data_IF_334224767603
#
_entry.id   IF_334224767603
#
_cell.length_a   1.000
_cell.length_b   1.000
_cell.length_c   1.000
_cell.angle_alpha   90.00
_cell.angle_beta   90.00
_cell.angle_gamma   90.00
#
_symmetry.space_group_name_H-M   'P 1'
#
loop_
_entity.id
_entity.type
_entity.pdbx_description
1 polymer ?
#
# COMPACT_ATOMS: atom_id res chain seq x y z
N UNK A 1 -24.48 -33.39 -6.65
CA UNK A 1 -23.14 -32.95 -5.74
C UNK A 1 -23.92 -32.58 -4.90
N UNK A 2 -23.12 -33.06 -3.88
CA UNK A 2 -23.29 -32.88 -2.44
C UNK A 2 -23.19 -31.26 -2.32
N UNK A 3 -24.36 -30.94 -1.54
CA UNK A 3 -24.50 -29.38 -1.02
C UNK A 3 -22.98 -29.07 -0.36
N UNK A 4 -22.78 -29.77 0.82
CA UNK A 4 -21.62 -29.43 1.30
C UNK A 4 -20.20 -28.70 0.93
N UNK A 5 -19.99 -29.71 -0.32
CA UNK A 5 -18.47 -29.76 -1.15
C UNK A 5 -18.70 -28.27 -1.73
N UNK A 6 -19.48 -27.80 -2.48
CA UNK A 6 -19.73 -26.15 -2.94
C UNK A 6 -19.36 -25.07 -2.04
N UNK A 7 -20.09 -25.33 -0.41
CA UNK A 7 -19.47 -24.18 0.32
C UNK A 7 -18.20 -24.41 0.80
N UNK A 8 -17.30 -25.39 1.15
CA UNK A 8 -15.93 -26.13 1.29
C UNK A 8 -15.00 -25.08 -0.02
N UNK A 9 -15.53 -25.21 -1.69
CA UNK A 9 -14.92 -24.76 -2.61
C UNK A 9 -14.79 -23.35 -2.21
N UNK A 10 -16.17 -22.97 -1.90
CA UNK A 10 -16.45 -20.93 -2.09
C UNK A 10 -15.15 -20.91 -0.83
N UNK A 11 -15.46 -21.25 0.38
CA UNK A 11 -14.76 -21.66 1.27
C UNK A 11 -13.08 -21.27 1.23
N UNK A 12 -12.53 -22.29 0.57
CA UNK A 12 -11.15 -22.41 0.13
C UNK A 12 -10.66 -21.62 -0.98
N UNK A 13 -11.86 -21.24 -2.27
CA UNK A 13 -11.92 -20.47 -3.10
C UNK A 13 -11.40 -18.85 -2.36
N UNK A 14 -12.25 -18.74 -1.44
CA UNK A 14 -11.96 -16.83 -0.97
C UNK A 14 -11.13 -17.12 -0.02
N UNK A 15 -10.33 -18.25 0.50
CA UNK A 15 -8.92 -18.07 0.94
C UNK A 15 -8.02 -17.64 0.21
N UNK A 16 -8.00 -18.61 -0.58
CA UNK A 16 -6.89 -18.65 -1.61
C UNK A 16 -6.99 -17.45 -2.55
N UNK A 17 -7.78 -17.01 -3.06
CA UNK A 17 -7.90 -15.77 -4.17
C UNK A 17 -7.86 -14.71 -2.93
N UNK A 18 -8.62 -14.63 -1.40
CA UNK A 18 -8.52 -13.25 -0.46
C UNK A 18 -9.56 -12.42 -1.06
N UNK A 19 -10.79 -12.98 -1.98
CA UNK A 19 -11.51 -11.98 -2.32
C UNK A 19 -12.70 -12.72 -2.64
N UNK A 20 -14.16 -12.08 -1.87
CA UNK A 20 -15.24 -12.84 -2.90
C UNK A 20 -16.52 -11.95 -3.50
N UNK A 21 -16.20 -12.88 -5.18
CA UNK A 21 -16.88 -12.47 -6.33
C UNK A 21 -18.60 -12.51 -5.83
N UNK A 22 -18.97 -11.38 -6.38
CA UNK A 22 -20.72 -11.39 -6.15
C UNK A 22 -21.67 -11.77 -7.45
N UNK A 23 -20.33 -12.32 -8.04
CA UNK A 23 -20.72 -12.55 -9.47
C UNK A 23 -21.17 -14.04 -9.57
N UNK A 24 -21.93 -14.55 -10.99
CA UNK A 24 -22.17 -16.28 -10.88
C UNK A 24 -21.64 -16.16 -12.51
N UNK A 25 -21.50 -17.62 -13.14
CA UNK A 25 -20.77 -17.99 -14.56
C UNK A 25 -21.60 -17.02 -15.41
N UNK A 26 -23.05 -16.79 -15.00
CA UNK A 26 -23.60 -16.31 -16.42
C UNK A 26 -23.48 -14.33 -16.11
N UNK A 27 -23.54 -14.05 -14.72
CA UNK A 27 -23.19 -12.52 -14.53
C UNK A 27 -21.83 -12.27 -13.47
N UNK A 28 -20.89 -11.98 -14.27
CA UNK A 28 -19.68 -11.50 -14.43
C UNK A 28 -19.58 -10.75 -12.96
N UNK A 29 -19.11 -11.01 -11.52
CA UNK A 29 -18.70 -10.28 -10.38
C UNK A 29 -18.31 -8.43 -11.20
N UNK A 30 -19.43 -7.74 -10.34
CA UNK A 30 -19.44 -6.05 -11.02
C UNK A 30 -18.46 -5.80 -9.95
N UNK A 31 -18.27 -6.46 -8.80
CA UNK A 31 -17.74 -5.75 -7.61
C UNK A 31 -17.12 -7.27 -6.26
N UNK A 32 -16.28 -7.24 -6.15
CA UNK A 32 -15.30 -8.13 -4.92
C UNK A 32 -15.25 -7.40 -4.00
N UNK A 33 -15.57 -8.78 -2.71
CA UNK A 33 -15.61 -8.33 -0.94
C UNK A 33 -14.74 -8.53 -0.80
N UNK A 34 -12.92 -7.96 -0.44
CA UNK A 34 -11.75 -8.28 0.13
C UNK A 34 -10.49 -7.60 0.24
N UNK A 35 -9.93 -7.85 1.19
CA UNK A 35 -9.29 -8.86 1.42
C UNK A 35 -10.05 -9.54 2.40
N UNK A 36 -9.97 -10.38 2.71
CA UNK A 36 -10.83 -11.36 3.69
C UNK A 36 -9.38 -11.59 4.62
N UNK A 37 -8.74 -11.44 4.67
CA UNK A 37 -7.81 -11.92 5.23
C UNK A 37 -7.33 -10.40 6.16
N UNK A 38 -7.88 -9.57 6.02
CA UNK A 38 -7.83 -7.47 6.85
C UNK A 38 -9.37 -7.79 6.92
N UNK A 39 -10.23 -8.41 7.02
CA UNK A 39 -11.73 -8.02 7.70
C UNK A 39 -11.62 -8.05 9.37
N UNK A 40 -10.68 -8.86 10.34
CA UNK A 40 -10.38 -8.60 11.46
C UNK A 40 -8.92 -8.71 11.77
N UNK A 41 -8.57 -7.51 12.61
CA UNK A 41 -7.02 -7.49 12.43
C UNK A 41 -7.03 -6.96 14.07
N UNK A 42 -6.18 -6.19 14.41
CA UNK A 42 -5.87 -6.15 16.15
C UNK A 42 -4.64 -5.39 16.11
N UNK A 43 -4.76 -3.57 16.64
CA UNK A 43 -3.40 -3.20 16.88
C UNK A 43 -3.87 -2.66 18.83
N UNK A 44 -2.57 -1.81 19.06
CA UNK A 44 -2.42 -1.63 20.22
C UNK A 44 -3.88 -0.24 20.97
N UNK A 45 -4.11 0.70 19.47
CA UNK A 45 -5.16 2.02 19.50
C UNK A 45 -6.30 1.11 19.55
N UNK A 46 -6.79 0.53 18.08
CA UNK A 46 -7.99 -0.02 17.84
C UNK A 46 -8.30 -1.30 19.15
N UNK A 47 -7.69 -2.41 19.96
CA UNK A 47 -7.47 -3.53 19.68
C UNK A 47 -7.90 -4.28 18.47
N UNK A 48 -8.82 -4.53 19.27
CA UNK A 48 -9.98 -5.96 17.81
C UNK A 48 -10.27 -4.72 17.33
N UNK A 49 -10.02 -5.11 15.91
CA UNK A 49 -10.55 -4.03 14.48
C UNK A 49 -11.45 -4.87 13.90
N UNK A 50 -12.68 -4.41 13.11
CA UNK A 50 -13.54 -5.07 12.28
C UNK A 50 -13.47 -3.95 10.58
N UNK A 51 -12.82 -4.87 9.32
CA UNK A 51 -12.54 -4.14 8.57
C UNK A 51 -13.61 -4.84 7.34
N UNK A 52 -14.42 -3.84 6.60
CA UNK A 52 -15.15 -4.66 5.42
C UNK A 52 -14.28 -3.65 3.97
N UNK A 53 -13.87 -4.15 3.37
CA UNK A 53 -13.35 -4.04 2.03
C UNK A 53 -14.35 -4.32 0.58
N UNK A 54 -14.01 -3.85 -0.12
CA UNK A 54 -15.14 -4.03 -1.54
C UNK A 54 -13.87 -3.30 -2.82
N UNK A 55 -14.08 -3.46 -4.17
CA UNK A 55 -13.68 -3.02 -5.27
C UNK A 55 -14.29 -2.97 -6.25
N UNK A 56 -14.45 -2.44 -7.41
CA UNK A 56 -15.09 -2.79 -8.42
C UNK A 56 -14.40 -3.09 -9.50
N UNK A 57 -14.88 -4.36 -10.51
CA UNK A 57 -14.24 -4.72 -11.51
C UNK A 57 -14.48 -4.53 -12.78
N UNK A 58 -13.88 -4.63 -13.81
CA UNK A 58 -14.23 -3.94 -15.25
C UNK A 58 -15.23 -4.30 -16.20
N UNK A 59 -16.26 -5.88 -15.53
CA UNK A 59 -17.64 -5.93 -15.47
C UNK A 59 -18.48 -4.47 -15.39
N UNK A 60 -18.05 -3.68 -14.60
CA UNK A 60 -19.13 -2.64 -13.88
C UNK A 60 -18.54 -1.47 -14.82
N UNK A 61 -16.77 -1.11 -14.93
CA UNK A 61 -16.48 -0.32 -15.89
C UNK A 61 -15.42 -0.56 -16.16
N UNK A 62 -14.62 -0.46 -17.85
CA UNK A 62 -13.34 -1.64 -18.16
C UNK A 62 -12.12 -0.38 -17.68
N UNK A 63 -12.94 1.25 -17.51
CA UNK A 63 -12.26 1.99 -16.92
C UNK A 63 -11.72 2.73 -16.18
N UNK A 64 -13.20 2.79 -15.15
CA UNK A 64 -12.88 3.59 -14.13
C UNK A 64 -13.40 2.42 -12.56
N UNK A 65 -12.50 2.51 -11.97
CA UNK A 65 -12.51 1.66 -10.93
C UNK A 65 -12.54 2.25 -9.34
N UNK A 66 -13.44 1.85 -8.51
CA UNK A 66 -14.00 1.93 -7.23
C UNK A 66 -13.26 0.92 -6.00
N UNK A 67 -12.44 0.97 -4.66
CA UNK A 67 -11.80 0.22 -4.21
C UNK A 67 -11.98 1.46 -2.90
N UNK A 68 -12.79 0.79 -1.99
CA UNK A 68 -12.72 1.03 -0.36
C UNK A 68 -12.80 0.37 0.53
N UNK A 69 -12.46 0.72 2.10
CA UNK A 69 -13.32 -0.17 2.95
C UNK A 69 -13.42 0.88 4.15
N UNK A 70 -13.94 0.54 5.22
CA UNK A 70 -14.62 0.98 6.50
C UNK A 70 -14.22 -0.24 7.55
N UNK A 71 -13.24 0.75 9.01
CA UNK A 71 -13.18 -0.40 9.47
C UNK A 71 -13.47 0.38 11.05
N UNK A 72 -13.40 -0.30 12.22
CA UNK A 72 -13.93 0.07 13.53
C UNK A 72 -13.35 -0.37 14.52
N UNK A 73 -12.43 0.67 15.32
CA UNK A 73 -11.79 0.03 15.95
C UNK A 73 -12.72 -0.02 17.83
N UNK A 74 -12.89 -0.92 18.54
CA UNK A 74 -13.69 -1.17 19.77
C UNK A 74 -12.46 -1.10 20.82
N UNK A 75 -11.40 -0.52 20.74
CA UNK A 75 -10.94 0.24 21.91
C UNK A 75 -10.71 1.99 21.89
N UNK A 76 -10.75 2.11 20.98
CA UNK A 76 -10.79 3.91 20.67
C UNK A 76 -12.09 4.48 20.18
N UNK A 77 -12.97 3.52 19.75
CA UNK A 77 -14.29 3.87 19.23
C UNK A 77 -14.59 4.40 18.08
N UNK A 78 -13.26 4.70 17.36
CA UNK A 78 -13.13 5.51 16.07
C UNK A 78 -13.41 4.58 15.15
N UNK A 79 -13.84 5.01 13.80
CA UNK A 79 -14.00 4.49 12.24
C UNK A 79 -12.68 5.53 11.49
N UNK A 80 -12.50 3.92 11.00
CA UNK A 80 -11.29 4.57 9.86
C UNK A 80 -11.98 4.13 8.30
N UNK A 81 -11.07 4.83 7.61
CA UNK A 81 -11.58 4.13 6.63
C UNK A 81 -10.98 5.11 4.99
N UNK A 82 -10.68 4.20 3.62
CA UNK A 82 -10.51 5.02 2.89
C UNK A 82 -11.29 4.69 1.51
N UNK A 83 -11.10 5.55 0.56
CA UNK A 83 -11.51 5.42 -0.80
C UNK A 83 -11.05 5.61 -1.70
N UNK A 84 -10.82 5.13 -2.80
CA UNK A 84 -9.34 4.86 -4.19
C UNK A 84 -10.76 5.02 -5.26
N UNK A 85 -10.02 6.17 -6.09
CA UNK A 85 -10.82 6.04 -7.47
C UNK A 85 -9.72 6.16 -8.52
N UNK A 86 -9.44 4.86 -9.27
CA UNK A 86 -8.85 4.83 -10.59
C UNK A 86 -9.15 5.09 -11.77
N UNK A 87 -9.24 5.43 -12.67
CA UNK A 87 -9.33 5.59 -13.97
C UNK A 87 -8.23 5.43 -14.89
N UNK A 88 -8.32 4.30 -15.56
CA UNK A 88 -7.52 3.47 -16.47
C UNK A 88 -7.64 4.00 -17.54
N UNK A 89 -6.75 4.66 -18.55
CA UNK A 89 -6.93 5.31 -20.11
C UNK A 89 -6.80 3.95 -21.08
N UNK A 90 -6.26 2.63 -20.69
CA UNK A 90 -6.33 1.33 -21.36
C UNK A 90 -7.57 0.82 -20.82
N UNK A 91 -8.59 0.16 -21.71
CA UNK A 91 -9.13 -0.95 -21.41
C UNK A 91 -8.63 -2.34 -20.59
N UNK A 92 -9.81 -2.30 -19.09
CA UNK A 92 -8.98 -3.70 -18.55
C UNK A 92 -10.20 -4.30 -18.95
N UNK A 93 -9.93 -5.86 -18.41
CA UNK A 93 -10.03 -7.14 -18.39
C UNK A 93 -10.75 -7.21 -16.97
N UNK A 94 -10.21 -7.06 -16.05
CA UNK A 94 -11.04 -7.38 -15.04
C UNK A 94 -10.71 -6.16 -13.80
N UNK A 95 -9.42 -6.15 -13.81
CA UNK A 95 -8.69 -5.14 -12.47
C UNK A 95 -7.57 -4.23 -13.36
N UNK A 96 -7.96 -3.03 -12.32
CA UNK A 96 -6.72 -1.93 -12.62
C UNK A 96 -5.53 -1.75 -12.90
N UNK A 97 -5.29 -3.05 -12.34
CA UNK A 97 -3.81 -3.72 -11.98
C UNK A 97 -3.20 -4.19 -13.06
N UNK A 98 -3.47 -4.50 -13.77
CA UNK A 98 -3.28 -5.86 -15.22
C UNK A 98 -2.14 -4.80 -16.11
N UNK A 99 -1.47 -5.44 -16.56
CA UNK A 99 -0.67 -4.62 -17.68
C UNK A 99 -1.43 -4.87 -18.67
N UNK A 100 -0.40 -3.55 -19.81
CA UNK A 100 -0.02 -1.97 -19.33
C UNK A 100 -0.61 -1.12 -18.28
N UNK A 101 0.01 -0.81 -17.53
CA UNK A 101 -0.82 0.07 -16.48
C UNK A 101 -0.56 1.62 -17.14
N UNK A 102 -1.78 2.55 -16.71
CA UNK A 102 -2.36 3.59 -17.71
C UNK A 102 -2.80 3.98 -17.21
N UNK A 103 -2.73 5.10 -15.83
CA UNK A 103 -3.78 5.56 -14.78
C UNK A 103 -3.77 6.79 -13.71
N UNK A 104 -4.85 7.43 -13.44
CA UNK A 104 -4.81 8.63 -12.24
C UNK A 104 -5.85 8.19 -11.64
N UNK A 105 -5.56 8.03 -10.11
CA UNK A 105 -5.66 7.47 -9.09
C UNK A 105 -5.60 8.69 -8.07
N UNK A 106 -7.02 8.80 -7.58
CA UNK A 106 -7.24 10.00 -6.71
C UNK A 106 -7.69 9.21 -5.61
N UNK A 107 -6.80 9.51 -4.01
CA UNK A 107 -7.29 8.62 -3.10
C UNK A 107 -7.23 9.29 -1.54
N UNK A 108 -8.48 9.20 -0.59
CA UNK A 108 -8.33 9.74 0.07
C UNK A 108 -8.37 8.50 1.31
N UNK A 109 -7.89 8.88 2.45
CA UNK A 109 -7.15 7.87 3.80
C UNK A 109 -7.31 8.64 4.99
N UNK A 110 -7.99 7.71 6.10
CA UNK A 110 -7.92 8.01 7.25
C UNK A 110 -7.70 6.85 8.14
N UNK A 111 -7.19 6.71 8.79
CA UNK A 111 -6.60 5.25 9.38
C UNK A 111 -5.27 5.59 10.51
N UNK A 112 -5.50 4.82 11.55
CA UNK A 112 -4.28 4.45 12.57
C UNK A 112 -3.17 3.41 12.46
N UNK A 113 -1.85 4.64 12.21
CA UNK A 113 -0.79 3.44 11.43
C UNK A 113 0.73 3.77 12.66
N UNK A 114 1.57 3.16 12.45
CA UNK A 114 2.83 2.93 12.93
C UNK A 114 3.69 2.82 12.33
N UNK A 115 4.45 4.05 12.81
CA UNK A 115 6.36 4.29 11.84
C UNK A 115 6.33 3.52 10.80
N UNK A 116 6.88 2.13 11.26
CA UNK A 116 6.80 1.30 10.15
C UNK A 116 6.18 0.24 9.59
N UNK A 117 4.54 0.99 9.38
CA UNK A 117 3.54 0.44 8.40
C UNK A 117 4.00 0.89 6.93
N UNK A 118 4.36 2.09 6.60
CA UNK A 118 4.42 2.29 5.57
C UNK A 118 5.87 1.59 4.43
N UNK A 119 6.21 0.63 5.43
CA UNK A 119 7.64 -0.14 4.84
C UNK A 119 6.75 -1.60 4.60
N UNK A 120 5.21 -1.89 5.27
CA UNK A 120 5.03 -3.08 5.32
C UNK A 120 4.69 -3.45 3.31
N UNK A 121 5.35 -4.57 3.04
CA UNK A 121 4.93 -5.12 1.92
C UNK A 121 3.40 -6.03 1.94
N UNK A 122 2.89 -6.38 3.08
CA UNK A 122 1.50 -6.78 2.95
C UNK A 122 0.92 -5.73 3.51
N UNK A 123 -0.42 -5.93 3.44
CA UNK A 123 -1.23 -4.70 4.12
C UNK A 123 -1.50 -5.06 5.42
N UNK A 124 -1.30 -3.96 6.63
CA UNK A 124 -1.16 -3.79 8.13
C UNK A 124 -2.63 -4.42 8.72
N UNK A 125 -3.31 -4.88 8.42
CA UNK A 125 -4.24 -5.07 8.62
C UNK A 125 -4.64 -6.79 8.44
N UNK A 126 -3.67 -7.15 7.53
CA UNK A 126 -3.53 -9.19 7.68
C UNK A 126 -3.28 -9.93 8.94
N UNK A 127 -4.39 -10.31 9.13
CA UNK A 127 -4.81 -11.21 10.44
C UNK A 127 -3.66 -12.00 10.53
N UNK A 128 -2.70 -12.24 9.95
CA UNK A 128 -1.38 -13.33 9.97
C UNK A 128 -0.05 -12.45 10.73
N UNK A 129 0.09 -10.61 9.67
CA UNK A 129 0.63 -9.56 10.37
C UNK A 129 0.29 -9.26 11.89
N UNK A 130 -1.47 -9.05 12.13
CA UNK A 130 -1.67 -7.77 12.96
C UNK A 130 -1.54 -8.44 14.39
N UNK A 131 -1.87 -9.96 14.57
CA UNK A 131 -2.12 -10.72 15.42
C UNK A 131 0.03 -11.31 16.34
N UNK A 132 0.68 -9.88 16.28
CA UNK A 132 1.93 -10.63 16.84
C UNK A 132 1.88 -10.76 18.03
N UNK A 133 3.06 -11.38 19.16
CA UNK A 133 3.17 -10.80 20.17
C UNK A 133 3.93 -10.17 20.35
N UNK A 134 4.67 -8.75 19.54
CA UNK A 134 4.98 -7.73 20.17
C UNK A 134 3.80 -6.27 19.65
N UNK A 135 3.60 -5.42 20.75
CA UNK A 135 2.34 -4.71 20.57
C UNK A 135 3.06 -3.16 20.40
N UNK A 136 3.13 -2.62 19.37
CA UNK A 136 3.44 -1.68 18.88
C UNK A 136 2.49 -0.05 19.32
N UNK A 137 2.79 0.39 20.14
CA UNK A 137 2.21 1.06 21.30
C UNK A 137 2.51 2.82 20.54
N UNK A 138 3.25 2.93 19.62
CA UNK A 138 4.15 4.32 19.16
C UNK A 138 3.25 4.01 17.57
N UNK A 139 2.19 5.25 17.97
CA UNK A 139 1.04 4.92 16.39
C UNK A 139 0.55 6.51 16.38
N UNK A 140 0.26 6.88 14.77
CA UNK A 140 -0.82 7.85 14.74
C UNK A 140 -1.87 7.89 13.68
N UNK A 141 -2.77 8.73 13.72
CA UNK A 141 -3.60 9.19 12.92
C UNK A 141 -3.39 9.87 11.72
N UNK A 142 -4.07 8.89 10.78
CA UNK A 142 -3.09 9.43 9.26
C UNK A 142 -4.02 9.75 8.25
N UNK A 143 -3.96 11.27 7.99
CA UNK A 143 -4.91 11.28 6.61
C UNK A 143 -4.13 11.97 6.02
N UNK A 144 -4.52 11.02 4.84
CA UNK A 144 -3.80 11.20 3.19
C UNK A 144 -4.88 11.78 2.42
N UNK A 145 -4.36 12.27 1.60
CA UNK A 145 -5.17 13.04 0.18
C UNK A 145 -4.23 12.63 -0.52
N UNK A 146 -4.04 11.90 -1.95
CA UNK A 146 -3.33 11.85 -2.53
C UNK A 146 -3.73 11.48 -4.47
N UNK A 147 -2.85 12.08 -5.17
CA UNK A 147 -3.56 11.90 -6.53
C UNK A 147 -1.79 11.22 -7.46
N UNK A 148 -2.52 10.56 -7.58
CA UNK A 148 -1.13 9.54 -8.37
C UNK A 148 -1.38 9.06 -9.84
N UNK A 149 0.13 9.04 -10.56
CA UNK A 149 0.00 8.77 -12.02
C UNK A 149 0.91 8.06 -12.20
N UNK A 150 0.25 7.10 -12.91
CA UNK A 150 1.05 5.44 -12.76
C UNK A 150 1.29 5.09 -14.59
N UNK A 151 2.48 4.88 -15.30
CA UNK A 151 2.16 4.35 -16.60
C UNK A 151 3.82 3.64 -16.40
N UNK A 152 3.07 2.68 -17.58
CA UNK A 152 4.07 1.51 -17.80
C UNK A 152 4.12 0.93 -19.23
N UNK A 153 5.63 0.99 -19.85
CA UNK A 153 5.71 1.04 -21.21
C UNK A 153 6.11 -1.09 -21.14
N UNK A 154 6.59 -1.43 -22.57
CA UNK A 154 6.05 -2.75 -22.87
C UNK A 154 7.96 -3.06 -22.28
N UNK A 155 8.47 -1.85 -23.03
CA UNK A 155 9.86 -2.28 -22.36
C UNK A 155 10.39 -2.44 -20.97
N UNK A 156 9.67 -2.28 -20.39
CA UNK A 156 10.14 -3.00 -18.91
C UNK A 156 9.95 -1.37 -17.65
N UNK A 157 9.57 -0.27 -18.18
CA UNK A 157 9.86 1.03 -17.37
C UNK A 157 8.68 1.42 -16.92
N UNK A 158 8.47 1.57 -15.27
CA UNK A 158 7.33 1.95 -14.63
C UNK A 158 7.85 3.15 -14.14
N UNK A 159 6.79 4.78 -14.80
CA UNK A 159 7.04 5.66 -14.38
C UNK A 159 5.66 6.27 -13.25
N UNK A 160 6.08 6.72 -11.64
CA UNK A 160 4.72 6.73 -10.79
C UNK A 160 5.12 8.25 -10.95
N UNK A 161 4.11 9.75 -10.69
CA UNK A 161 4.08 10.70 -9.72
C UNK A 161 2.98 10.80 -9.13
N UNK A 162 3.49 11.30 -7.92
CA UNK A 162 2.55 11.77 -6.77
C UNK A 162 2.32 12.65 -6.20
N UNK A 163 1.33 13.24 -5.93
CA UNK A 163 1.21 14.62 -5.57
C UNK A 163 -0.20 13.75 -3.49
N UNK A 164 1.06 14.27 -2.63
CA UNK A 164 0.44 13.80 -1.48
C UNK A 164 0.22 14.73 -0.58
N UNK A 165 -0.81 15.14 0.50
CA UNK A 165 -0.98 15.90 1.44
C UNK A 165 -1.58 14.77 2.83
N UNK A 166 -0.47 14.96 3.70
CA UNK A 166 -0.65 14.40 4.47
C UNK A 166 -0.65 15.20 5.99
N UNK A 167 -1.28 14.40 7.14
CA UNK A 167 -1.21 15.36 8.39
C UNK A 167 -1.25 13.86 9.32
N UNK A 168 -0.55 13.92 10.29
CA UNK A 168 -0.17 12.89 11.21
C UNK A 168 -0.70 13.54 12.84
N UNK A 169 -1.35 12.73 13.25
CA UNK A 169 -1.56 12.74 14.60
C UNK A 169 -1.07 12.31 16.10
N UNK A 170 -0.36 12.28 16.83
CA UNK A 170 0.43 11.22 17.17
C UNK A 170 -0.85 10.36 18.12
N UNK A 171 -0.59 9.11 18.29
CA UNK A 171 -1.89 8.40 19.88
C UNK A 171 -0.56 7.81 20.19
N UNK A 172 -1.45 6.88 21.35
CA UNK A 172 -0.98 5.89 22.30
C UNK A 172 0.67 6.16 22.96
N UNK A 173 1.49 5.58 22.76
CA UNK A 173 2.90 5.95 23.32
C UNK A 173 3.56 7.31 22.57
N UNK A 174 3.26 7.57 21.26
CA UNK A 174 4.00 8.42 20.50
C UNK A 174 3.40 10.17 20.80
N UNK A 175 4.35 10.89 21.51
CA UNK A 175 4.27 12.32 21.21
C UNK A 175 4.86 13.32 20.41
N UNK A 176 5.00 14.30 19.53
CA UNK A 176 6.19 14.86 18.85
C UNK A 176 6.33 15.81 19.95
N UNK A 177 7.41 16.66 19.79
CA UNK A 177 7.58 17.70 20.80
C UNK A 177 8.90 18.80 19.56
N UNK A 178 8.70 19.79 20.16
CA UNK A 178 9.28 20.56 19.40
C UNK A 178 11.02 20.66 19.78
N UNK A 179 11.84 20.97 19.16
CA UNK A 179 13.62 20.43 19.62
C UNK A 179 13.95 21.76 20.37
N UNK A 180 13.49 22.53 20.21
CA UNK A 180 13.64 24.20 21.47
C UNK A 180 13.97 23.34 22.91
N UNK A 181 14.26 24.60 23.62
CA UNK A 181 14.26 24.60 24.83
C UNK A 181 13.27 24.12 25.82
N UNK A 182 11.87 24.88 24.61
CA UNK A 182 10.56 24.59 26.08
C UNK A 182 10.06 23.30 25.68
N UNK A 183 10.69 22.57 24.62
CA UNK A 183 9.75 21.34 24.28
C UNK A 183 8.37 21.00 24.51
N UNK A 184 8.10 22.32 23.40
CA UNK A 184 6.61 22.46 23.46
C UNK A 184 5.83 20.81 22.78
N UNK A 185 4.84 20.22 22.71
CA UNK A 185 3.91 19.43 22.46
C UNK A 185 3.49 20.05 21.07
N UNK A 186 3.64 18.89 20.18
CA UNK A 186 3.36 19.46 18.63
C UNK A 186 1.86 18.73 18.48
N UNK A 187 0.64 18.83 17.97
CA UNK A 187 -0.20 17.78 18.04
C UNK A 187 -0.53 17.48 17.14
N UNK A 188 0.04 18.20 15.82
CA UNK A 188 -0.20 17.24 14.99
C UNK A 188 0.64 17.69 13.26
N UNK A 189 1.72 16.87 12.73
CA UNK A 189 2.28 17.42 11.75
C UNK A 189 2.01 17.30 10.63
N UNK A 190 2.06 18.38 9.50
CA UNK A 190 1.54 18.31 8.09
C UNK A 190 2.35 18.56 7.04
N UNK A 191 2.44 17.44 6.29
CA UNK A 191 3.11 17.61 5.16
C UNK A 191 2.59 17.62 3.89
N UNK A 192 2.89 18.55 2.83
CA UNK A 192 2.63 18.07 1.46
C UNK A 192 4.02 18.03 0.88
N UNK A 193 3.90 16.73 -0.46
CA UNK A 193 4.43 15.87 -0.99
C UNK A 193 4.64 16.03 -2.64
N UNK A 194 5.50 16.15 -3.36
CA UNK A 194 5.41 15.74 -4.48
C UNK A 194 6.55 14.35 -4.80
N UNK A 195 6.37 13.40 -5.62
CA UNK A 195 6.95 12.53 -5.66
C UNK A 195 7.57 11.55 -6.89
N UNK A 196 8.62 11.56 -7.70
CA UNK A 196 8.34 10.79 -8.76
C UNK A 196 9.55 9.53 -8.94
N UNK A 197 8.82 8.48 -9.47
CA UNK A 197 9.32 7.27 -9.28
C UNK A 197 9.56 6.57 -10.71
N UNK A 198 10.94 5.67 -10.40
CA UNK A 198 10.85 4.65 -11.72
C UNK A 198 11.20 3.38 -11.38
N UNK A 199 10.45 2.64 -11.91
CA UNK A 199 11.05 1.28 -11.86
C UNK A 199 11.41 0.76 -13.55
N UNK A 200 12.77 -0.25 -13.49
CA UNK A 200 12.90 -0.36 -14.88
C UNK A 200 13.28 -1.71 -14.57
N UNK A 201 12.87 -3.24 -15.17
CA UNK A 201 12.93 -4.48 -15.12
C UNK A 201 12.67 -4.74 -16.48
N UNK A 202 13.72 -4.87 -16.99
CA UNK A 202 14.29 -4.98 -18.94
C UNK A 202 13.62 -6.63 -19.26
N UNK A 203 12.75 -7.10 -19.60
CA UNK A 203 12.41 -8.43 -20.24
C UNK A 203 11.64 -9.33 -18.73
N UNK A 204 11.07 -8.23 -18.00
CA UNK A 204 10.28 -8.80 -17.19
C UNK A 204 8.86 -8.78 -18.02
N UNK A 205 8.31 -10.20 -17.60
CA UNK A 205 7.19 -10.46 -18.32
C UNK A 205 5.73 -11.00 -17.05
N UNK A 206 4.65 -10.89 -17.59
CA UNK A 206 3.81 -11.12 -16.55
C UNK A 206 2.17 -12.23 -16.75
N UNK A 207 1.94 -12.81 -16.04
CA UNK A 207 0.64 -13.15 -16.26
C UNK A 207 -0.29 -12.86 -15.16
N UNK A 208 -1.84 -12.24 -15.77
CA UNK A 208 -2.29 -11.95 -15.27
C UNK A 208 -3.43 -13.08 -14.65
N UNK A 209 -3.33 -13.07 -13.14
CA UNK A 209 -4.73 -13.95 -12.76
C UNK A 209 -6.11 -13.08 -12.70
N UNK A 210 -7.05 -13.16 -12.27
CA UNK A 210 -8.59 -12.06 -11.93
C UNK A 210 -7.96 -11.39 -10.90
N UNK A 211 -7.08 -11.38 -9.60
CA UNK A 211 -6.92 -10.97 -8.57
C UNK A 211 -5.14 -10.55 -8.71
N UNK A 212 -4.59 -10.86 -8.86
CA UNK A 212 -2.87 -10.94 -8.74
C UNK A 212 -2.58 -10.70 -10.27
N UNK A 213 -1.35 -9.76 -10.26
CA UNK A 213 -0.52 -9.70 -11.53
C UNK A 213 0.76 -10.45 -11.28
N UNK A 214 1.27 -11.77 -11.45
CA UNK A 214 2.22 -12.30 -10.88
C UNK A 214 3.65 -12.16 -12.71
N UNK A 215 4.88 -11.57 -11.56
CA UNK A 215 5.87 -12.24 -12.58
C UNK A 215 6.32 -13.27 -12.55
N UNK A 216 6.50 -13.93 -14.28
CA UNK A 216 7.12 -15.10 -14.51
C UNK A 216 8.35 -15.02 -15.00
N UNK A 217 8.89 -13.88 -15.35
CA UNK A 217 10.41 -14.21 -15.46
C UNK A 217 11.25 -13.20 -14.14
N UNK A 218 11.81 -14.27 -13.22
CA UNK A 218 12.46 -13.47 -12.38
C UNK A 218 13.71 -12.81 -12.29
N UNK A 219 14.69 -13.10 -13.50
CA UNK A 219 15.96 -13.21 -13.74
C UNK A 219 16.10 -11.48 -14.56
N UNK A 220 15.16 -10.91 -14.44
CA UNK A 220 15.33 -9.64 -14.82
C UNK A 220 15.78 -8.90 -13.84
N UNK A 221 17.07 -8.09 -13.99
CA UNK A 221 17.44 -6.88 -12.77
C UNK A 221 16.39 -5.99 -12.89
N UNK A 222 15.87 -5.28 -11.68
CA UNK A 222 15.11 -4.40 -11.19
C UNK A 222 15.71 -3.10 -10.57
N UNK A 223 15.63 -2.12 -11.34
CA UNK A 223 16.63 -0.77 -10.98
C UNK A 223 15.07 -0.18 -10.08
N UNK A 224 15.07 0.80 -8.92
CA UNK A 224 14.21 1.67 -8.96
C UNK A 224 14.82 2.69 -8.34
N UNK A 225 14.37 3.99 -8.71
CA UNK A 225 15.10 5.34 -8.20
C UNK A 225 13.32 6.21 -7.85
N UNK A 226 13.25 6.65 -7.03
CA UNK A 226 12.29 7.91 -6.35
C UNK A 226 13.20 8.67 -5.64
N UNK A 227 12.51 9.86 -6.03
CA UNK A 227 12.84 11.62 -5.49
C UNK A 227 11.56 11.75 -5.17
N UNK A 228 11.39 12.33 -3.93
CA UNK A 228 10.46 13.04 -3.19
C UNK A 228 10.52 14.11 -2.35
N UNK A 229 10.33 15.53 -2.74
CA UNK A 229 10.52 16.93 -2.24
C UNK A 229 8.84 17.10 -1.11
N UNK A 230 8.99 18.04 -0.16
CA UNK A 230 8.30 18.28 0.55
C UNK A 230 8.22 19.78 0.55
N UNK A 231 7.10 19.90 0.56
CA UNK A 231 6.56 21.89 0.27
C UNK A 231 6.28 22.68 1.31
N UNK A 232 7.09 23.25 2.16
CA UNK A 232 6.73 24.04 3.44
C UNK A 232 5.97 25.41 2.79
N UNK A 233 4.37 25.31 3.44
CA UNK A 233 3.87 26.95 3.04
C UNK A 233 2.59 26.49 2.13
N UNK A 234 3.03 25.32 1.45
CA UNK A 234 1.78 25.10 0.26
C UNK A 234 0.72 23.91 0.69
N UNK A 235 -0.22 24.11 0.51
CA UNK A 235 -1.63 23.47 1.62
C UNK A 235 -1.32 23.13 2.35
N UNK A 236 -1.02 23.67 3.64
CA UNK A 236 -0.58 23.60 4.92
C UNK A 236 1.16 22.82 5.41
N UNK A 237 1.34 22.14 4.26
CA UNK A 237 2.94 21.55 4.80
C UNK A 237 3.87 22.74 5.64
N UNK A 238 4.43 22.04 6.60
CA UNK A 238 5.22 22.30 7.35
C UNK A 238 6.46 22.57 7.15
N UNK A 239 6.94 21.43 6.41
CA UNK A 239 8.22 20.84 6.00
C UNK A 239 8.85 21.12 4.53
N UNK A 240 9.84 21.65 4.33
CA UNK A 240 10.87 21.54 3.41
C UNK A 240 11.79 20.51 3.46
N UNK A 241 11.91 19.36 2.86
CA UNK A 241 12.88 18.36 2.43
C UNK A 241 12.98 17.56 1.38
N UNK A 242 14.06 17.02 0.95
CA UNK A 242 13.68 16.07 -0.03
C UNK A 242 14.39 15.25 0.25
N UNK A 243 14.18 14.08 -0.31
CA UNK A 243 14.32 12.39 -0.12
C UNK A 243 14.60 11.61 -1.32
N UNK A 244 15.69 10.90 -1.63
CA UNK A 244 16.03 10.26 -2.97
C UNK A 244 16.47 9.01 -2.34
N UNK A 245 15.63 7.97 -2.72
CA UNK A 245 16.19 6.53 -2.82
C UNK A 245 16.49 6.01 -4.09
N UNK A 246 16.85 4.80 -3.72
CA UNK A 246 17.49 3.74 -4.84
C UNK A 246 17.56 2.54 -4.29
N UNK A 247 17.09 1.65 -5.55
CA UNK A 247 17.23 0.13 -5.29
C UNK A 247 17.55 -0.90 -6.44
N UNK A 248 18.56 -1.62 -6.17
CA UNK A 248 18.51 -2.72 -7.02
C UNK A 248 18.33 -3.90 -6.74
N UNK A 249 17.57 -4.71 -7.66
CA UNK A 249 17.24 -6.47 -7.21
C UNK A 249 17.72 -7.52 -7.92
N UNK A 250 18.31 -8.43 -8.22
CA UNK A 250 19.09 -9.44 -9.12
C UNK A 250 18.78 -10.52 -7.87
N UNK A 251 17.78 -11.56 -9.13
CA UNK A 251 18.40 -13.29 -8.90
C UNK A 251 19.46 -13.34 -9.70
N UNK A 252 20.29 -14.86 -8.73
CA UNK A 252 21.15 -14.72 -9.70
C UNK A 252 20.94 -16.74 -9.38
N UNK A 253 20.81 -17.23 -10.99
CA UNK A 253 20.90 -18.95 -10.64
C UNK A 253 22.28 -19.38 -10.20
N UNK A 254 22.43 -20.60 -9.45
CA UNK A 254 23.25 -21.48 -9.43
C UNK A 254 23.23 -22.88 -9.65
N UNK A 255 23.02 -23.24 -10.97
CA UNK A 255 22.75 -24.89 -11.27
C UNK A 255 21.57 -25.37 -10.58
N UNK A 256 22.02 -26.34 -10.04
CA UNK A 256 21.47 -27.17 -9.29
C UNK A 256 21.38 -27.15 -7.66
N UNK A 257 22.70 -26.18 -7.41
CA UNK A 257 22.71 -25.61 -5.93
C UNK A 257 21.50 -24.31 -5.68
N UNK A 258 20.63 -23.88 -6.57
CA UNK A 258 19.64 -23.37 -5.91
C UNK A 258 20.24 -21.70 -6.39
N UNK A 259 19.33 -20.50 -5.96
CA UNK A 259 19.56 -19.47 -5.96
C UNK A 259 19.56 -18.23 -5.12
N UNK A 260 20.07 -17.44 -5.19
CA UNK A 260 20.52 -16.03 -4.14
C UNK A 260 19.65 -14.75 -4.73
N UNK A 261 18.72 -14.38 -4.04
CA UNK A 261 18.00 -12.96 -4.33
C UNK A 261 18.97 -12.05 -3.96
N UNK A 262 19.56 -11.03 -4.58
CA UNK A 262 20.12 -9.89 -3.87
C UNK A 262 19.06 -8.57 -4.08
N UNK A 263 19.12 -8.20 -2.98
CA UNK A 263 18.77 -6.98 -2.59
C UNK A 263 19.32 -5.76 -2.22
N UNK A 264 19.40 -4.67 -2.61
CA UNK A 264 20.29 -3.28 -2.35
C UNK A 264 19.56 -2.22 -2.32
N UNK A 265 19.46 -1.54 -1.23
CA UNK A 265 18.85 -0.55 -1.11
C UNK A 265 19.78 0.84 -0.79
N UNK A 266 19.80 2.22 -1.24
CA UNK A 266 20.25 3.53 -0.29
C UNK A 266 19.29 4.45 -0.82
N UNK A 267 19.02 5.28 0.80
CA UNK A 267 18.22 6.44 0.49
C UNK A 267 19.60 7.55 0.97
N UNK A 268 19.10 8.77 1.01
CA UNK A 268 19.15 10.19 1.02
C UNK A 268 18.44 11.10 1.81
N UNK A 269 18.44 11.48 2.79
CA UNK A 269 17.68 12.57 3.58
C UNK A 269 18.81 13.98 3.38
N UNK A 270 18.03 14.98 2.21
CA UNK A 270 19.27 15.82 2.12
C UNK A 270 18.68 17.22 3.04
N UNK A 271 17.82 17.13 3.86
CA UNK A 271 17.63 18.10 4.51
C UNK A 271 17.15 17.45 6.51
N UNK A 272 17.05 18.13 6.89
CA UNK A 272 16.92 18.02 8.72
C UNK A 272 15.05 18.16 8.56
N UNK A 273 14.64 16.86 9.00
CA UNK A 273 13.61 16.51 9.14
C UNK A 273 13.32 16.21 10.74
N UNK A 274 11.84 16.36 11.17
CA UNK A 274 11.38 16.02 12.47
C UNK A 274 11.27 14.14 12.02
N UNK A 275 10.90 13.64 13.19
CA UNK A 275 11.40 11.93 13.18
C UNK A 275 10.40 11.07 12.33
N UNK A 276 8.90 11.22 12.21
CA UNK A 276 8.04 10.76 11.20
C UNK A 276 8.50 10.79 9.56
N UNK A 277 9.65 11.70 9.68
CA UNK A 277 9.55 11.95 7.85
C UNK A 277 11.18 11.40 7.47
N UNK A 278 11.56 10.83 8.20
CA UNK A 278 13.14 10.18 8.95
C UNK A 278 12.65 8.94 7.97
N UNK A 279 13.84 8.33 6.86
CA UNK A 279 13.77 7.41 6.25
C UNK A 279 14.35 6.00 7.10
N UNK A 280 13.39 5.10 7.53
CA UNK A 280 13.45 4.10 8.37
C UNK A 280 13.98 2.93 7.62
N UNK A 281 15.19 2.39 7.64
CA UNK A 281 15.48 1.29 7.65
C UNK A 281 14.76 0.21 7.27
N UNK A 282 14.01 -1.00 6.60
CA UNK A 282 13.25 -2.01 6.79
C UNK A 282 13.58 -3.09 7.53
N UNK A 283 13.89 -2.74 8.60
CA UNK A 283 14.99 -3.72 9.65
C UNK A 283 13.96 -4.53 10.62
N UNK A 284 14.00 -5.75 10.69
CA UNK A 284 13.04 -6.45 11.38
C UNK A 284 11.55 -6.81 10.91
N UNK A 285 11.65 -6.39 9.96
CA UNK A 285 10.40 -6.85 8.87
C UNK A 285 10.51 -8.62 8.44
N UNK A 286 9.75 -9.10 8.89
CA UNK A 286 9.62 -10.89 8.16
C UNK A 286 9.82 -10.85 6.34
N UNK A 287 10.63 -11.03 5.80
CA UNK A 287 10.42 -11.28 4.49
C UNK A 287 9.74 -12.59 4.19
#
# INVERSE_FOLDING_TARGET
QMPGFKYVIFVLKAFIENFVETGTKDNPSKVDIGPVNTMISNNYIDGLRLRMSAQTTANLNPHLFFKGYYAYGFKDHRSKYMGEVEYSFNKKEYLPREFPKNSITFSYQYDVMSPTDKFLKTDKDNVFVSFKTSTVDQMSYVRNIALKYENETQFGLKTTVEVKHSTDEPTGGLAYITNDDQKTLVPEIQTMEASLAFRYAPGETFVNTKQRRIPVSFDAPVFTLSHTTGFKGVLGGEYNFNLTEVGLYKRFWFSSWGKIDMFVKGGAQWNKVPFPLLIMPAANLSY
#
